data_IF_085549868170
#
_entry.id   IF_085549868170
#
_cell.length_a   1.000
_cell.length_b   1.000
_cell.length_c   1.000
_cell.angle_alpha   90.00
_cell.angle_beta   90.00
_cell.angle_gamma   90.00
#
_symmetry.space_group_name_H-M   'P 1'
#
loop_
_entity.id
_entity.type
_entity.pdbx_description
1 polymer ?
#
# COMPACT_ATOMS: atom_id res chain seq x y z
N UNK A 1 38.91 115.65 71.17
CA UNK A 1 39.55 115.49 72.18
C UNK A 1 39.52 114.14 72.70
N UNK A 2 41.43 113.97 72.49
CA UNK A 2 42.37 112.99 72.67
C UNK A 2 42.45 112.30 73.96
N UNK A 3 41.92 111.24 74.57
CA UNK A 3 42.37 110.55 75.97
C UNK A 3 43.77 109.98 75.96
N UNK A 4 44.08 110.94 76.61
CA UNK A 4 45.38 110.66 76.85
C UNK A 4 46.14 109.37 77.04
N UNK A 5 46.38 108.55 77.24
CA UNK A 5 46.42 107.20 77.78
C UNK A 5 47.60 107.01 78.29
N UNK A 6 47.82 106.83 79.57
CA UNK A 6 49.12 106.73 80.26
C UNK A 6 49.96 105.82 79.53
N UNK A 7 50.95 105.70 79.51
CA UNK A 7 52.07 104.69 78.58
C UNK A 7 53.05 103.65 79.56
N UNK A 8 52.73 103.87 80.89
CA UNK A 8 53.35 103.51 82.04
C UNK A 8 52.43 102.82 82.92
N UNK A 9 53.03 101.94 83.55
CA UNK A 9 52.21 101.43 84.84
C UNK A 9 51.87 101.76 85.95
N UNK A 10 51.56 101.97 87.23
CA UNK A 10 51.88 102.52 88.02
C UNK A 10 52.91 101.41 88.75
N UNK A 11 54.32 102.10 89.46
CA UNK A 11 55.23 101.77 90.24
C UNK A 11 54.67 100.67 91.36
N UNK A 12 55.42 99.26 92.27
CA UNK A 12 54.88 98.76 92.49
C UNK A 12 54.58 98.95 94.16
N UNK A 13 55.65 99.99 94.62
CA UNK A 13 55.83 100.35 95.65
C UNK A 13 54.35 101.05 96.14
N UNK A 14 53.72 101.77 95.35
CA UNK A 14 52.33 102.17 95.28
C UNK A 14 51.39 101.24 95.46
N UNK A 15 51.42 100.38 94.22
CA UNK A 15 50.31 99.36 94.24
C UNK A 15 50.36 98.59 95.52
N UNK A 16 51.13 98.25 95.92
CA UNK A 16 51.14 97.20 98.06
C UNK A 16 50.98 98.59 99.08
N UNK A 17 50.80 99.53 98.87
CA UNK A 17 50.32 100.93 100.30
C UNK A 17 48.77 100.56 100.44
N UNK A 18 48.93 100.56 102.01
CA UNK A 18 47.56 100.61 102.62
C UNK A 18 46.56 101.42 102.27
N UNK A 19 45.21 101.19 101.59
CA UNK A 19 43.89 102.31 101.24
C UNK A 19 44.26 103.26 102.41
N UNK A 20 44.78 103.31 103.68
CA UNK A 20 44.39 103.83 104.78
C UNK A 20 45.19 104.95 104.29
N UNK A 21 46.52 105.36 103.57
CA UNK A 21 47.40 106.21 103.13
C UNK A 21 47.38 106.36 101.57
N UNK A 22 46.40 106.10 100.89
CA UNK A 22 46.15 106.50 99.27
C UNK A 22 45.44 107.16 99.10
N UNK A 23 44.35 107.90 100.15
CA UNK A 23 42.88 108.53 100.61
C UNK A 23 43.89 109.79 100.94
N UNK A 24 42.83 110.90 100.45
CA UNK A 24 43.67 112.47 101.10
C UNK A 24 42.55 112.97 102.04
N UNK A 25 43.52 112.83 103.71
CA UNK A 25 42.61 113.11 104.93
C UNK A 25 41.75 114.41 105.02
N UNK A 26 41.96 115.13 104.20
CA UNK A 26 40.96 116.28 104.31
C UNK A 26 39.62 116.15 103.34
N UNK A 27 39.48 115.67 102.49
CA UNK A 27 38.17 114.93 101.37
C UNK A 27 37.81 113.82 101.30
N UNK A 28 38.52 112.69 101.85
CA UNK A 28 38.37 111.72 101.61
C UNK A 28 38.83 110.68 99.98
N UNK A 29 39.07 111.60 99.32
CA UNK A 29 39.06 111.17 97.64
C UNK A 29 40.37 110.20 97.22
N UNK A 30 40.65 109.25 96.97
CA UNK A 30 41.44 108.06 97.00
C UNK A 30 42.48 109.11 95.76
N UNK A 31 43.70 109.41 96.12
CA UNK A 31 44.73 109.65 94.91
C UNK A 31 45.25 108.96 93.96
N UNK A 32 44.58 107.45 94.06
CA UNK A 32 44.57 106.52 93.04
C UNK A 32 43.21 106.65 91.82
N UNK A 33 41.86 107.41 92.10
CA UNK A 33 41.22 107.28 91.31
C UNK A 33 40.91 107.57 89.87
N UNK A 34 42.15 107.92 89.19
CA UNK A 34 41.75 108.16 88.23
C UNK A 34 42.40 106.14 87.24
N UNK A 35 43.47 105.70 88.16
CA UNK A 35 43.56 104.38 88.09
C UNK A 35 42.64 103.26 88.26
N UNK A 36 41.98 103.16 89.38
CA UNK A 36 40.74 102.74 89.60
C UNK A 36 39.35 102.75 88.82
N UNK A 37 39.59 104.31 88.32
CA UNK A 37 38.36 103.83 87.21
C UNK A 37 38.82 103.45 85.87
N UNK A 38 40.24 103.44 85.72
CA UNK A 38 40.94 102.75 84.42
C UNK A 38 41.01 101.53 84.80
N UNK A 39 41.32 100.98 85.73
CA UNK A 39 41.22 99.41 86.33
C UNK A 39 39.39 98.93 85.75
N UNK A 40 38.82 99.91 86.23
CA UNK A 40 37.51 98.78 85.67
C UNK A 40 36.98 99.58 84.39
N UNK A 41 37.11 100.31 83.54
CA UNK A 41 37.18 100.70 82.24
C UNK A 41 37.42 99.41 81.06
N UNK A 42 38.78 98.62 81.94
CA UNK A 42 39.96 97.92 80.68
C UNK A 42 39.09 96.70 81.34
N UNK A 43 38.79 96.17 82.52
CA UNK A 43 37.57 95.10 83.04
C UNK A 43 36.53 95.16 82.28
N UNK A 44 35.42 96.15 82.37
CA UNK A 44 34.42 96.63 81.64
C UNK A 44 34.68 95.93 79.98
N UNK A 45 35.84 96.47 79.46
CA UNK A 45 36.08 96.36 77.89
C UNK A 45 36.28 94.67 77.86
N UNK A 46 36.69 94.04 78.99
CA UNK A 46 37.02 93.13 78.84
C UNK A 46 36.15 91.80 78.57
N UNK A 47 35.02 91.85 79.75
CA UNK A 47 33.49 91.33 79.52
C UNK A 47 32.96 91.80 78.22
N UNK A 48 32.87 92.72 77.67
CA UNK A 48 32.05 93.02 76.44
C UNK A 48 32.53 92.67 75.63
N UNK A 49 34.43 91.77 75.46
CA UNK A 49 34.77 91.08 74.58
C UNK A 49 34.41 89.92 75.04
N UNK A 50 34.28 89.22 75.97
CA UNK A 50 34.21 87.85 76.47
C UNK A 50 32.58 87.93 76.39
N UNK A 51 31.47 88.69 76.47
CA UNK A 51 29.88 88.72 76.06
C UNK A 51 30.01 88.90 74.77
N UNK A 52 30.07 89.58 73.66
CA UNK A 52 30.51 89.17 72.32
C UNK A 52 30.66 87.78 71.90
N UNK A 53 31.71 87.35 72.23
CA UNK A 53 32.59 86.23 71.83
C UNK A 53 31.35 85.02 72.67
N UNK A 54 30.63 84.76 73.80
CA UNK A 54 29.57 84.18 74.13
C UNK A 54 28.33 83.99 73.24
N UNK A 55 28.16 85.01 73.31
CA UNK A 55 27.04 85.27 71.82
C UNK A 55 27.56 84.59 70.48
N UNK A 56 28.57 85.03 70.04
CA UNK A 56 28.65 84.47 68.92
C UNK A 56 29.08 82.85 69.24
N UNK A 57 29.69 82.44 70.17
CA UNK A 57 29.75 80.83 70.24
C UNK A 57 28.09 80.50 70.43
N UNK A 58 27.14 81.08 71.24
CA UNK A 58 25.91 80.58 71.30
C UNK A 58 24.36 80.21 70.22
N UNK A 59 25.02 81.64 69.39
CA UNK A 59 24.40 81.60 67.72
C UNK A 59 25.26 80.54 66.89
N UNK A 60 26.57 80.17 66.76
CA UNK A 60 27.19 79.08 65.97
C UNK A 60 26.81 77.64 66.59
N UNK A 61 26.50 77.64 67.83
CA UNK A 61 25.91 76.30 68.85
C UNK A 61 24.74 76.13 67.99
N UNK A 62 23.99 76.80 68.29
CA UNK A 62 22.45 76.74 67.94
C UNK A 62 22.67 76.44 66.61
N UNK A 63 23.33 76.96 65.44
CA UNK A 63 23.29 76.73 63.98
C UNK A 63 23.47 75.19 64.02
N UNK A 64 24.19 74.69 65.07
CA UNK A 64 25.25 73.14 64.67
C UNK A 64 24.05 72.23 65.20
N UNK A 65 23.34 72.84 66.13
CA UNK A 65 21.66 72.04 66.67
C UNK A 65 21.50 72.03 65.40
N UNK A 66 20.81 73.04 65.19
CA UNK A 66 19.42 73.18 64.07
C UNK A 66 19.97 72.45 62.52
N UNK A 67 21.45 72.01 62.30
CA UNK A 67 22.33 71.38 61.13
C UNK A 67 22.06 70.12 61.59
N UNK A 68 22.42 69.33 62.86
CA UNK A 68 22.02 67.98 63.18
C UNK A 68 20.60 67.65 63.26
N UNK A 69 19.92 68.51 63.43
CA UNK A 69 18.25 68.26 63.37
C UNK A 69 17.85 67.57 62.67
N UNK A 70 18.42 68.29 61.00
CA UNK A 70 18.71 68.07 59.71
C UNK A 70 19.08 67.19 59.48
N UNK A 71 19.77 66.91 59.31
CA UNK A 71 20.99 65.45 59.08
C UNK A 71 20.22 64.19 60.01
N UNK A 72 19.99 64.21 61.61
CA UNK A 72 19.52 63.23 61.96
C UNK A 72 17.97 62.43 61.22
N UNK A 73 17.00 63.71 60.48
CA UNK A 73 16.07 63.65 59.71
C UNK A 73 16.36 62.92 58.55
N UNK A 74 17.55 63.70 58.02
CA UNK A 74 17.94 63.17 56.24
C UNK A 74 18.35 61.40 56.83
N UNK A 75 19.26 61.22 57.77
CA UNK A 75 19.46 59.62 58.06
C UNK A 75 18.35 58.71 58.39
N UNK A 76 17.34 58.94 59.48
CA UNK A 76 16.12 57.89 59.26
C UNK A 76 15.24 58.22 58.30
N UNK A 77 15.03 59.02 57.25
CA UNK A 77 14.51 58.85 56.02
C UNK A 77 15.01 57.91 55.10
N UNK A 78 16.38 58.31 55.59
CA UNK A 78 17.09 57.81 54.33
C UNK A 78 17.11 55.71 54.49
N UNK A 79 16.98 55.85 55.52
CA UNK A 79 17.04 54.39 56.81
C UNK A 79 16.01 53.77 56.35
N UNK A 80 14.64 54.37 56.45
CA UNK A 80 13.16 53.94 56.16
C UNK A 80 13.37 53.50 54.39
N UNK A 81 13.60 54.56 53.90
CA UNK A 81 13.55 54.37 52.52
C UNK A 81 14.65 52.82 51.98
N UNK A 82 15.94 52.70 52.65
CA UNK A 82 16.49 51.71 52.62
C UNK A 82 15.77 50.13 53.09
N UNK A 83 15.40 50.83 54.08
CA UNK A 83 14.66 48.89 54.74
C UNK A 83 13.75 49.00 52.85
N UNK A 84 12.53 49.63 52.81
CA UNK A 84 11.60 49.44 51.94
C UNK A 84 12.09 49.20 50.76
N UNK A 85 13.24 49.60 50.39
CA UNK A 85 13.65 48.79 48.95
C UNK A 85 14.20 47.70 49.50
N UNK A 86 15.10 47.43 50.65
CA UNK A 86 15.25 46.29 50.65
C UNK A 86 13.84 44.90 50.95
N UNK A 87 12.99 45.15 51.74
CA UNK A 87 12.11 44.36 51.55
C UNK A 87 11.53 44.10 50.20
N UNK A 88 11.23 44.97 49.32
CA UNK A 88 10.68 45.07 47.76
C UNK A 88 12.14 44.31 46.82
N UNK A 89 13.02 43.89 47.49
CA UNK A 89 14.28 43.22 46.97
C UNK A 89 13.93 41.94 47.12
N UNK A 90 13.86 41.67 48.60
CA UNK A 90 13.33 39.89 48.92
C UNK A 90 12.26 39.33 48.02
N UNK A 91 10.88 40.20 48.05
CA UNK A 91 9.67 39.93 47.19
C UNK A 91 10.09 39.77 45.94
N UNK A 92 10.92 40.42 45.18
CA UNK A 92 11.10 40.40 43.88
C UNK A 92 12.43 38.96 43.42
N UNK A 93 13.06 38.86 44.46
CA UNK A 93 13.62 37.69 44.09
C UNK A 93 12.96 36.28 44.47
N UNK A 94 12.49 36.27 45.67
CA UNK A 94 11.21 35.48 45.97
C UNK A 94 10.41 34.73 44.32
N UNK A 95 9.85 35.70 44.01
CA UNK A 95 9.23 36.21 42.90
C UNK A 95 10.34 35.47 41.43
N UNK A 96 10.88 35.88 40.95
CA UNK A 96 12.19 35.56 40.05
C UNK A 96 12.62 34.06 40.68
N UNK A 97 12.59 33.70 41.88
CA UNK A 97 13.03 32.55 42.06
C UNK A 97 11.47 31.53 41.93
N UNK A 98 10.37 31.67 42.12
CA UNK A 98 8.98 31.10 41.57
C UNK A 98 9.11 30.95 40.57
N UNK A 99 9.35 31.87 39.21
CA UNK A 99 9.04 32.13 37.87
C UNK A 99 10.23 30.96 36.98
N UNK A 100 11.41 31.11 37.94
CA UNK A 100 12.59 30.25 37.44
C UNK A 100 11.78 28.61 37.75
N UNK A 101 12.01 27.95 38.80
CA UNK A 101 10.79 27.02 38.75
C UNK A 101 9.61 26.86 37.99
N UNK A 102 9.18 27.28 37.23
CA UNK A 102 7.60 27.47 37.23
C UNK A 102 8.33 27.41 35.49
N UNK A 103 9.77 27.86 34.66
CA UNK A 103 10.39 27.68 33.66
C UNK A 103 11.16 26.37 33.60
N UNK A 104 11.36 25.76 34.49
CA UNK A 104 12.19 24.42 34.90
C UNK A 104 11.14 23.52 34.26
N UNK A 105 9.77 23.17 35.50
CA UNK A 105 8.83 22.59 35.06
C UNK A 105 8.34 22.27 33.85
N UNK A 106 8.17 23.61 33.08
CA UNK A 106 7.73 23.85 31.67
C UNK A 106 8.83 23.32 30.65
N UNK A 107 9.76 22.59 31.00
CA UNK A 107 10.99 22.46 29.53
C UNK A 107 11.06 21.27 30.29
N UNK A 108 10.84 21.04 31.50
CA UNK A 108 10.90 19.05 31.08
C UNK A 108 9.66 18.99 30.93
N UNK A 109 8.03 19.37 31.14
CA UNK A 109 7.17 18.56 30.43
C UNK A 109 7.35 18.92 28.81
N UNK A 110 8.03 20.11 28.21
CA UNK A 110 8.35 19.91 27.00
C UNK A 110 9.12 18.94 26.62
N UNK A 111 10.28 18.51 27.15
CA UNK A 111 11.00 17.29 26.78
C UNK A 111 10.64 15.94 26.79
N UNK A 112 9.48 16.18 27.49
CA UNK A 112 8.38 14.13 27.39
C UNK A 112 7.69 14.51 26.78
N UNK A 113 6.45 15.73 26.41
CA UNK A 113 5.95 15.52 25.36
C UNK A 113 6.77 15.50 23.63
N UNK A 114 7.79 16.14 23.81
CA UNK A 114 8.76 15.82 22.54
C UNK A 114 8.93 14.29 22.81
N UNK A 115 9.33 13.76 23.52
CA UNK A 115 9.55 12.54 23.21
C UNK A 115 8.39 11.78 23.00
N UNK A 116 7.50 11.73 23.53
CA UNK A 116 5.87 11.13 23.40
C UNK A 116 5.60 11.02 22.01
N UNK A 117 5.72 12.75 20.89
CA UNK A 117 5.72 13.01 19.82
C UNK A 117 6.74 12.00 19.05
N UNK A 118 7.73 12.12 19.41
CA UNK A 118 8.73 11.12 18.44
C UNK A 118 8.44 9.75 18.67
N UNK A 119 8.16 8.91 19.63
CA UNK A 119 7.66 7.89 19.50
C UNK A 119 6.27 7.81 18.73
N UNK A 120 5.20 8.14 19.23
CA UNK A 120 3.87 8.19 18.01
C UNK A 120 4.30 8.25 16.59
N UNK A 121 5.67 9.09 16.34
CA UNK A 121 5.77 9.43 15.17
C UNK A 121 6.59 7.98 14.62
N UNK A 122 7.24 7.14 15.00
CA UNK A 122 7.85 5.99 14.61
C UNK A 122 7.03 5.21 14.57
N UNK A 123 5.74 4.87 15.54
CA UNK A 123 4.61 4.06 15.50
C UNK A 123 3.94 4.28 14.33
N UNK A 124 3.66 5.16 14.15
CA UNK A 124 2.80 5.60 12.91
C UNK A 124 3.27 5.45 11.67
N UNK A 125 4.74 5.84 11.18
CA UNK A 125 5.91 5.19 10.12
C UNK A 125 6.02 3.84 9.75
N UNK A 126 5.69 2.95 11.05
CA UNK A 126 5.99 1.27 10.91
C UNK A 126 4.90 1.01 10.46
N UNK A 127 3.36 1.48 10.88
CA UNK A 127 1.73 1.36 10.30
C UNK A 127 2.01 2.07 8.97
N UNK A 128 2.44 3.02 8.38
CA UNK A 128 2.33 3.33 7.46
C UNK A 128 3.28 2.66 6.73
N UNK A 129 4.23 1.47 6.66
CA UNK A 129 5.67 0.84 5.93
C UNK A 129 4.62 -0.27 5.62
N UNK A 130 4.30 -0.84 6.87
CA UNK A 130 3.35 -2.20 6.78
C UNK A 130 2.06 -2.21 6.12
N UNK A 131 1.35 -1.15 5.83
CA UNK A 131 0.47 -0.70 4.93
C UNK A 131 0.39 -0.53 3.61
N UNK A 132 1.78 -0.13 3.28
CA UNK A 132 2.33 -0.39 1.82
C UNK A 132 2.71 -1.26 1.22
N UNK A 133 2.93 -2.18 2.17
CA UNK A 133 3.66 -3.41 1.73
C UNK A 133 2.55 -4.17 1.78
N UNK A 134 1.06 -4.10 2.60
CA UNK A 134 0.49 -5.03 2.29
C UNK A 134 -0.55 -4.94 0.59
N UNK A 135 -0.28 -3.49 0.29
CA UNK A 135 -0.77 -2.85 -0.79
C UNK A 135 -0.37 -3.21 -1.92
N UNK A 136 0.90 -3.45 -1.67
CA UNK A 136 1.82 -3.95 -3.01
C UNK A 136 1.33 -5.75 -3.20
N UNK A 137 1.39 -6.31 -2.02
CA UNK A 137 1.08 -7.51 -2.45
C UNK A 137 -0.44 -8.01 -2.67
N UNK A 138 -1.49 -6.96 -2.48
CA UNK A 138 -2.73 -7.02 -2.89
C UNK A 138 -2.65 -6.80 -3.94
N UNK A 139 -2.08 -5.85 -4.83
CA UNK A 139 -2.11 -5.45 -6.53
C UNK A 139 -1.61 -6.10 -7.39
N UNK A 140 -0.24 -7.81 -6.03
CA UNK A 140 0.09 -8.27 -7.03
C UNK A 140 -1.06 -9.56 -7.45
N UNK A 141 -1.30 -9.79 -5.90
CA UNK A 141 -2.65 -10.75 -6.03
C UNK A 141 -3.54 -10.14 -6.99
N UNK A 142 -3.93 -9.31 -7.28
CA UNK A 142 -5.19 -8.91 -8.35
C UNK A 142 -4.84 -8.79 -9.94
N UNK A 143 -3.65 -8.70 -9.68
CA UNK A 143 -3.02 -8.73 -11.09
C UNK A 143 -2.95 -10.31 -11.80
N UNK A 144 -2.38 -11.16 -11.02
CA UNK A 144 -2.46 -12.74 -10.68
C UNK A 144 -4.03 -12.89 -11.08
N UNK A 145 -4.85 -12.51 -10.27
CA UNK A 145 -6.02 -13.19 -10.12
C UNK A 145 -7.01 -12.37 -11.96
N UNK A 146 -6.46 -11.16 -12.60
CA UNK A 146 -7.21 -10.91 -13.63
C UNK A 146 -6.38 -11.47 -15.10
N UNK A 147 -4.96 -11.94 -14.74
CA UNK A 147 -4.52 -13.18 -15.58
C UNK A 147 -5.24 -14.51 -15.13
N UNK A 148 -5.22 -14.77 -15.00
CA UNK A 148 -6.02 -16.12 -14.15
C UNK A 148 -7.49 -16.12 -15.15
N UNK A 149 -8.02 -15.04 -14.41
CA UNK A 149 -9.56 -14.93 -15.35
C UNK A 149 -9.75 -14.65 -16.57
N UNK A 150 -8.36 -13.76 -17.13
CA UNK A 150 -8.53 -14.01 -18.88
C UNK A 150 -8.13 -15.29 -19.50
N UNK A 151 -7.14 -15.92 -18.34
CA UNK A 151 -7.03 -17.69 -18.54
C UNK A 151 -7.99 -18.48 -19.06
N UNK A 152 -9.29 -18.08 -18.04
CA UNK A 152 -10.34 -19.20 -17.72
C UNK A 152 -11.59 -18.68 -19.17
N UNK A 153 -11.27 -17.38 -19.16
CA UNK A 153 -11.74 -17.58 -20.81
C UNK A 153 -11.56 -18.33 -21.71
N UNK A 154 -10.56 -17.84 -21.99
CA UNK A 154 -9.78 -18.67 -23.33
C UNK A 154 -9.65 -20.25 -23.45
N UNK A 155 -9.64 -20.80 -22.36
CA UNK A 155 -10.10 -22.23 -22.03
C UNK A 155 -11.86 -22.53 -22.54
N UNK A 156 -12.37 -21.82 -21.91
CA UNK A 156 -13.94 -21.82 -21.92
C UNK A 156 -14.29 -21.15 -23.51
N UNK A 157 -13.68 -20.66 -24.16
CA UNK A 157 -13.56 -20.86 -25.82
C UNK A 157 -13.27 -22.14 -26.32
N UNK A 158 -12.40 -22.03 -25.92
CA UNK A 158 -11.48 -23.25 -26.73
C UNK A 158 -12.45 -24.34 -26.59
N UNK A 159 -13.03 -24.92 -25.30
CA UNK A 159 -13.76 -26.49 -24.91
C UNK A 159 -15.19 -25.96 -25.79
N UNK A 160 -15.43 -25.02 -25.78
CA UNK A 160 -16.56 -24.63 -27.04
C UNK A 160 -16.65 -25.04 -28.31
N UNK A 161 -15.60 -24.58 -28.72
CA UNK A 161 -14.79 -24.90 -29.91
C UNK A 161 -14.55 -25.93 -30.34
N UNK A 162 -14.27 -26.83 -29.65
CA UNK A 162 -13.88 -28.07 -29.63
C UNK A 162 -15.24 -28.65 -29.69
N UNK A 163 -16.04 -28.39 -28.29
CA UNK A 163 -17.55 -29.19 -28.38
C UNK A 163 -18.17 -28.74 -29.92
N UNK A 164 -18.41 -28.02 -30.63
CA UNK A 164 -18.99 -27.07 -31.43
C UNK A 164 -18.62 -28.41 -33.09
N UNK A 165 -17.13 -28.41 -32.77
CA UNK A 165 -16.44 -29.34 -33.82
C UNK A 165 -17.03 -30.91 -33.54
N UNK A 166 -16.96 -31.29 -32.23
CA UNK A 166 -17.04 -32.51 -32.43
C UNK A 166 -18.80 -32.62 -32.31
N UNK A 167 -19.83 -31.74 -32.04
CA UNK A 167 -21.04 -31.86 -32.70
C UNK A 167 -21.00 -31.97 -34.29
N UNK A 168 -20.61 -31.06 -34.96
CA UNK A 168 -20.22 -31.26 -36.82
C UNK A 168 -20.18 -32.39 -36.93
N UNK A 169 -18.53 -32.52 -36.84
CA UNK A 169 -18.17 -34.19 -36.97
C UNK A 169 -19.09 -35.48 -36.61
N UNK A 170 -19.59 -35.28 -35.90
CA UNK A 170 -20.52 -36.45 -35.51
C UNK A 170 -21.88 -36.44 -36.02
N UNK A 171 -22.20 -35.32 -36.48
CA UNK A 171 -23.41 -34.47 -37.71
C UNK A 171 -23.09 -35.60 -39.21
N UNK A 172 -21.81 -35.01 -39.37
CA UNK A 172 -20.74 -35.47 -40.90
C UNK A 172 -20.93 -37.45 -40.85
N UNK A 173 -20.43 -37.66 -39.72
CA UNK A 173 -20.41 -39.45 -39.33
C UNK A 173 -21.89 -39.83 -39.72
N UNK A 174 -22.84 -39.39 -39.06
CA UNK A 174 -24.10 -39.44 -39.40
C UNK A 174 -24.61 -39.66 -40.15
N UNK A 175 -24.29 -38.70 -41.40
CA UNK A 175 -25.05 -38.75 -42.71
C UNK A 175 -24.08 -39.85 -43.53
N UNK A 176 -23.38 -40.03 -43.44
CA UNK A 176 -22.01 -40.78 -44.01
C UNK A 176 -22.28 -42.30 -43.99
N UNK A 177 -23.01 -42.63 -42.35
CA UNK A 177 -23.21 -43.70 -42.03
C UNK A 177 -25.12 -44.23 -42.48
N UNK A 178 -25.52 -43.11 -42.57
CA UNK A 178 -27.34 -43.51 -43.83
C UNK A 178 -26.75 -43.30 -45.28
N UNK A 179 -26.09 -42.75 -45.46
CA UNK A 179 -25.86 -42.77 -47.15
C UNK A 179 -25.32 -44.18 -47.52
N UNK A 180 -24.18 -44.19 -47.07
CA UNK A 180 -23.54 -45.92 -47.01
C UNK A 180 -24.70 -46.77 -46.54
N UNK A 181 -25.23 -46.39 -45.33
CA UNK A 181 -27.07 -47.53 -45.46
C UNK A 181 -27.88 -47.70 -46.80
N UNK A 182 -28.03 -46.64 -47.07
CA UNK A 182 -29.29 -46.10 -48.11
C UNK A 182 -28.42 -47.22 -49.63
N UNK A 183 -27.38 -46.73 -49.67
CA UNK A 183 -26.51 -47.30 -50.39
C UNK A 183 -25.97 -48.87 -50.58
N UNK A 184 -25.68 -49.91 -49.83
CA UNK A 184 -25.71 -51.36 -49.53
C UNK A 184 -27.73 -51.70 -49.64
N UNK A 185 -28.45 -50.79 -48.82
CA UNK A 185 -29.85 -51.60 -49.20
C UNK A 185 -30.29 -51.59 -50.68
N UNK A 186 -29.68 -50.46 -51.51
CA UNK A 186 -30.12 -50.49 -52.85
C UNK A 186 -29.16 -51.53 -53.38
N UNK A 187 -28.00 -51.92 -53.18
CA UNK A 187 -27.22 -53.08 -53.68
C UNK A 187 -27.37 -54.14 -53.44
N UNK A 188 -28.31 -54.77 -51.67
CA UNK A 188 -28.93 -55.62 -51.53
C UNK A 188 -30.06 -56.15 -52.31
N UNK A 189 -31.05 -55.15 -52.71
CA UNK A 189 -32.45 -55.16 -53.42
C UNK A 189 -31.67 -55.46 -55.07
N UNK A 190 -30.82 -54.87 -55.61
CA UNK A 190 -30.55 -54.61 -57.06
C UNK A 190 -29.75 -56.41 -57.25
N UNK A 191 -28.85 -56.89 -56.31
CA UNK A 191 -28.10 -58.43 -56.18
C UNK A 191 -29.36 -59.66 -55.96
N UNK A 192 -30.14 -59.19 -54.80
CA UNK A 192 -31.65 -60.21 -54.76
C UNK A 192 -32.48 -60.17 -56.42
N UNK A 193 -32.51 -59.38 -56.77
CA UNK A 193 -33.47 -58.83 -58.45
C UNK A 193 -32.24 -60.12 -59.59
N UNK A 194 -31.21 -59.64 -59.40
CA UNK A 194 -30.02 -60.13 -60.42
C UNK A 194 -30.13 -61.68 -60.20
N UNK A 195 -30.47 -62.24 -58.38
CA UNK A 195 -30.31 -64.03 -58.65
C UNK A 195 -31.74 -64.19 -58.67
N UNK A 196 -32.89 -63.82 -58.68
CA UNK A 196 -33.98 -63.99 -59.05
C UNK A 196 -34.18 -64.36 -60.29
N UNK A 197 -33.69 -63.38 -61.22
CA UNK A 197 -33.57 -63.42 -62.81
C UNK A 197 -32.85 -64.60 -63.25
N UNK A 198 -31.29 -64.83 -62.51
CA UNK A 198 -31.01 -66.28 -62.98
C UNK A 198 -31.72 -67.46 -62.54
N UNK A 199 -32.19 -67.36 -61.23
CA UNK A 199 -33.03 -68.83 -60.82
C UNK A 199 -33.95 -68.98 -61.68
N UNK A 200 -34.71 -67.72 -62.44
CA UNK A 200 -35.64 -68.20 -63.54
C UNK A 200 -35.20 -68.72 -64.40
N UNK A 201 -33.96 -68.19 -65.23
CA UNK A 201 -33.33 -68.54 -66.52
C UNK A 201 -33.04 -69.62 -65.93
N UNK A 202 -32.07 -70.26 -65.27
CA UNK A 202 -32.00 -71.51 -64.52
C UNK A 202 -33.27 -72.82 -64.61
N UNK A 203 -34.01 -72.31 -63.80
CA UNK A 203 -35.85 -73.25 -63.86
C UNK A 203 -36.19 -73.55 -65.79
N UNK A 204 -35.81 -72.02 -66.35
CA UNK A 204 -36.38 -72.44 -67.85
C UNK A 204 -35.59 -73.66 -68.37
N UNK A 205 -33.96 -73.24 -68.28
CA UNK A 205 -33.00 -74.25 -69.06
C UNK A 205 -33.53 -75.36 -68.30
N UNK A 206 -33.28 -75.60 -67.06
CA UNK A 206 -33.77 -76.96 -66.47
C UNK A 206 -35.06 -77.99 -67.28
N UNK A 207 -35.97 -76.85 -67.39
CA UNK A 207 -37.14 -77.27 -67.91
C UNK A 207 -36.83 -77.71 -69.57
N UNK A 208 -36.59 -76.90 -70.17
CA UNK A 208 -35.99 -77.06 -71.58
C UNK A 208 -34.76 -78.52 -71.65
N UNK A 209 -34.11 -78.82 -70.71
CA UNK A 209 -33.26 -79.99 -70.38
C UNK A 209 -34.25 -81.28 -70.55
N UNK A 210 -34.98 -80.81 -69.18
CA UNK A 210 -35.84 -82.13 -69.70
C UNK A 210 -36.83 -82.49 -70.74
N UNK A 211 -37.21 -81.58 -71.20
CA UNK A 211 -37.90 -81.39 -72.66
C UNK A 211 -37.07 -82.11 -73.82
N UNK A 212 -35.57 -81.55 -73.79
CA UNK A 212 -34.93 -82.82 -74.91
C UNK A 212 -34.52 -83.84 -74.49
N UNK A 213 -34.48 -84.18 -73.39
CA UNK A 213 -33.98 -85.27 -72.72
C UNK A 213 -35.41 -86.33 -72.97
N UNK A 214 -37.06 -85.89 -72.52
CA UNK A 214 -37.85 -86.36 -73.06
C UNK A 214 -37.93 -86.73 -74.61
N UNK A 215 -37.62 -85.90 -75.36
CA UNK A 215 -37.58 -85.78 -76.98
C UNK A 215 -36.33 -86.81 -77.40
N UNK A 216 -35.49 -87.02 -77.25
CA UNK A 216 -34.28 -87.82 -77.04
C UNK A 216 -34.67 -89.06 -76.84
N UNK A 217 -35.36 -89.41 -75.33
CA UNK A 217 -35.73 -90.70 -75.09
C UNK A 217 -36.71 -91.16 -76.47
N UNK A 218 -38.14 -90.79 -76.59
CA UNK A 218 -38.64 -90.59 -77.66
C UNK A 218 -38.13 -91.34 -79.24
N UNK A 219 -37.20 -90.40 -79.28
CA UNK A 219 -36.65 -90.86 -80.58
C UNK A 219 -35.26 -91.77 -80.50
N UNK A 220 -34.82 -92.22 -79.34
CA UNK A 220 -34.36 -93.38 -79.15
C UNK A 220 -35.24 -94.98 -79.28
N UNK A 221 -36.39 -94.63 -78.52
CA UNK A 221 -37.64 -95.47 -78.24
C UNK A 221 -38.17 -96.11 -80.18
N UNK A 222 -38.56 -94.61 -80.19
CA UNK A 222 -38.74 -94.82 -82.31
C UNK A 222 -37.60 -95.41 -83.08
N UNK A 223 -36.42 -94.76 -82.90
CA UNK A 223 -35.37 -95.64 -83.59
C UNK A 223 -34.75 -96.94 -82.81
N UNK A 224 -35.19 -97.36 -81.89
CA UNK A 224 -35.44 -98.99 -81.43
C UNK A 224 -37.23 -99.78 -81.93
N UNK A 225 -37.96 -98.93 -82.48
CA UNK A 225 -39.05 -99.42 -83.15
C UNK A 225 -38.36 -99.52 -84.58
N UNK A 226 -38.24 -98.64 -85.06
CA UNK A 226 -37.76 -98.38 -86.48
C UNK A 226 -36.55 -99.72 -86.67
N UNK A 227 -35.25 -99.96 -85.48
CA UNK A 227 -34.55 -101.04 -85.95
C UNK A 227 -35.26 -102.44 -85.85
N UNK A 228 -36.58 -102.57 -84.78
CA UNK A 228 -37.00 -104.10 -84.82
C UNK A 228 -38.44 -104.43 -86.20
N UNK A 229 -38.67 -103.38 -86.82
CA UNK A 229 -39.42 -103.14 -87.62
C UNK A 229 -38.56 -103.32 -89.39
N UNK A 230 -37.03 -103.10 -88.97
CA UNK A 230 -36.12 -103.58 -90.14
C UNK A 230 -35.67 -104.62 -89.90
N UNK A 231 -35.79 -105.78 -88.29
CA UNK A 231 -35.17 -106.85 -88.38
C UNK A 231 -36.48 -107.66 -89.06
N UNK A 232 -37.82 -107.20 -88.64
CA UNK A 232 -38.92 -108.22 -89.10
C UNK A 232 -38.94 -107.83 -90.86
N UNK A 233 -38.49 -106.58 -91.02
CA UNK A 233 -38.45 -106.85 -92.62
C UNK A 233 -37.35 -107.30 -93.28
N UNK A 234 -35.91 -107.80 -92.71
CA UNK A 234 -35.23 -108.41 -93.12
C UNK A 234 -35.56 -110.08 -93.00
N UNK A 235 -36.88 -110.18 -91.59
CA UNK A 235 -37.03 -111.67 -91.91
C UNK A 235 -38.05 -111.92 -92.54
N UNK A 236 -39.19 -111.01 -93.21
CA UNK A 236 -39.62 -111.23 -94.39
C UNK A 236 -38.44 -111.37 -95.64
N UNK A 237 -37.73 -110.49 -95.83
CA UNK A 237 -36.80 -110.89 -96.86
C UNK A 237 -36.17 -112.05 -96.81
N UNK A 238 -35.79 -112.34 -95.99
CA UNK A 238 -34.78 -114.20 -95.96
C UNK A 238 -36.26 -115.01 -95.84
N UNK A 239 -37.66 -114.78 -95.63
CA UNK A 239 -38.88 -115.66 -95.63
C UNK A 239 -39.07 -115.84 -97.76
N UNK A 240 -38.85 -114.46 -98.17
CA UNK A 240 -39.35 -114.43 -99.53
C UNK A 240 -37.77 -115.09 -100.00
N UNK A 241 -36.70 -114.81 -99.69
CA UNK A 241 -35.83 -115.91 -100.29
C UNK A 241 -35.93 -117.15 -100.06
N UNK A 242 -35.99 -117.71 -98.90
CA UNK A 242 -36.74 -119.40 -99.08
C UNK A 242 -37.95 -119.86 -99.81
N UNK A 243 -38.57 -119.03 -100.07
CA UNK A 243 -39.74 -119.21 -100.94
C UNK A 243 -39.19 -119.33 -102.81
N UNK A 244 -38.34 -118.02 -102.82
CA UNK A 244 -37.47 -118.39 -104.01
C UNK A 244 -36.25 -119.52 -104.06
N UNK A 245 -35.88 -119.96 -103.19
CA UNK A 245 -35.30 -120.75 -103.39
C UNK A 245 -36.11 -122.58 -103.60
N UNK A 246 -37.24 -122.43 -103.17
CA UNK A 246 -38.09 -123.68 -103.41
C UNK A 246 -38.84 -124.04 -105.21
N UNK A 247 -38.53 -122.78 -106.25
CA UNK A 247 -39.44 -122.31 -107.10
C UNK A 247 -38.62 -122.37 -108.01
N UNK A 248 -36.86 -122.63 -108.59
CA UNK A 248 -36.09 -123.07 -109.65
C UNK A 248 -35.17 -124.05 -110.02
N UNK A 249 -35.96 -125.25 -109.61
CA UNK A 249 -35.09 -126.57 -111.02
C UNK A 249 -36.65 -126.71 -112.09
N UNK A 250 -36.44 -126.14 -112.49
CA UNK A 250 -37.06 -126.76 -113.80
C UNK A 250 -36.86 -125.82 -115.21
N UNK A 251 -36.32 -126.18 -116.36
CA UNK A 251 -37.04 -125.79 -117.81
C UNK A 251 -36.08 -124.63 -118.27
N UNK A 252 -34.83 -124.56 -118.93
CA UNK A 252 -34.19 -123.75 -119.86
C UNK A 252 -34.75 -123.73 -121.49
N UNK A 253 -34.44 -122.95 -122.38
CA UNK A 253 -33.04 -123.19 -122.84
C UNK A 253 -32.80 -121.29 -123.83
N UNK A 254 -31.30 -121.17 -124.35
CA UNK A 254 -30.71 -120.27 -125.11
C UNK A 254 -30.28 -119.17 -125.59
N UNK A 255 -29.74 -117.78 -124.71
CA UNK A 255 -28.41 -117.62 -125.26
C UNK A 255 -28.63 -117.15 -127.55
N UNK A 256 -28.13 -116.07 -127.65
CA UNK A 256 -26.63 -115.92 -127.62
C UNK A 256 -25.98 -114.73 -127.29
N UNK A 257 -24.38 -114.17 -127.09
CA UNK A 257 -23.70 -113.58 -127.41
C UNK A 257 -23.95 -112.14 -127.64
N UNK A 258 -22.93 -110.82 -127.46
CA UNK A 258 -21.61 -110.83 -127.02
C UNK A 258 -21.44 -109.43 -126.49
N UNK A 259 -20.58 -108.67 -126.40
CA UNK A 259 -18.60 -108.70 -125.94
C UNK A 259 -18.16 -107.72 -125.33
N UNK A 260 -17.30 -107.80 -124.63
CA UNK A 260 -16.21 -106.85 -124.15
C UNK A 260 -16.25 -105.23 -123.48
N UNK A 261 -15.85 -104.70 -123.19
CA UNK A 261 -13.71 -104.92 -122.50
C UNK A 261 -13.48 -104.18 -120.97
N UNK A 262 -12.85 -104.39 -120.21
CA UNK A 262 -11.96 -104.12 -119.30
C UNK A 262 -11.87 -104.70 -118.07
#
# INVERSE_FOLDING_TARGET
MDKHTPEHPLPEEILKMPRDKTICTYCGVSYLILHEFKLLEDKIKTLENELTSYRGSAEREKKLQDDLLLLSQELEQSKTDGESKAERLKILTSQINEKENELHLLTEELACSKEEVTLTREQEQLFRDKSAEQQEKLTKTLSLLKFLQCEQVIVKSDLNAMLTSWITLKSQLGSQVQDIGKTLSAEVIRLNKNLAEAQGETLSLQNQMKHLQTVSDSFVLTSQELQTSRQMENELKNRCHDLQKLTVETATPRNPCCSQER
#
